data_IF_403388957148
#
_entry.id   IF_403388957148
#
_cell.length_a   1.000
_cell.length_b   1.000
_cell.length_c   1.000
_cell.angle_alpha   90.00
_cell.angle_beta   90.00
_cell.angle_gamma   90.00
#
_symmetry.space_group_name_H-M   'P 1'
#
loop_
_entity.id
_entity.type
_entity.pdbx_description
1 polymer ?
#
# COMPACT_ATOMS: atom_id res chain seq x y z
N UNK A 1 25.29 29.13 -47.61
CA UNK A 1 24.20 29.91 -48.10
C UNK A 1 23.01 28.82 -47.95
N UNK A 2 21.75 29.10 -47.41
CA UNK A 2 20.65 28.47 -47.63
C UNK A 2 20.67 26.74 -48.26
N UNK A 3 19.74 25.85 -47.48
CA UNK A 3 18.26 26.19 -46.67
C UNK A 3 17.71 24.71 -47.10
N UNK A 4 17.60 23.89 -45.83
CA UNK A 4 15.96 23.43 -45.54
C UNK A 4 15.73 21.78 -45.66
N UNK A 5 15.46 20.94 -45.06
CA UNK A 5 14.68 19.89 -44.66
C UNK A 5 14.85 19.30 -43.44
N UNK A 6 13.76 19.79 -42.72
CA UNK A 6 13.14 19.37 -41.00
C UNK A 6 11.94 18.24 -42.30
N UNK A 7 11.81 17.21 -41.43
CA UNK A 7 10.71 16.73 -40.64
C UNK A 7 10.95 15.07 -40.67
N UNK A 8 9.86 14.74 -39.27
CA UNK A 8 9.69 13.47 -39.12
C UNK A 8 10.42 12.21 -38.77
N UNK A 9 10.55 11.84 -37.45
CA UNK A 9 10.80 10.15 -37.68
C UNK A 9 9.66 9.91 -36.03
N UNK A 10 8.42 10.10 -36.13
CA UNK A 10 7.68 9.69 -35.59
C UNK A 10 7.69 8.32 -35.44
N UNK A 11 8.06 7.56 -34.27
CA UNK A 11 8.18 6.28 -33.93
C UNK A 11 6.51 5.87 -33.55
N UNK A 12 6.05 4.93 -34.08
CA UNK A 12 4.97 4.35 -34.19
C UNK A 12 4.78 3.49 -33.46
N UNK A 13 4.20 3.27 -32.12
CA UNK A 13 3.93 2.44 -31.54
C UNK A 13 2.47 1.84 -31.71
N UNK A 14 3.61 0.68 -32.01
CA UNK A 14 2.48 -0.63 -32.56
C UNK A 14 1.80 -1.66 -30.77
N UNK A 15 0.61 -1.52 -30.67
CA UNK A 15 -0.17 -1.86 -29.57
C UNK A 15 -0.56 -3.23 -30.75
N UNK A 16 -0.08 -4.30 -30.14
CA UNK A 16 -0.53 -5.65 -30.96
C UNK A 16 -1.11 -6.19 -30.04
N UNK A 17 -2.71 -6.66 -29.98
CA UNK A 17 -3.46 -7.31 -28.53
C UNK A 17 -2.92 -9.03 -29.08
N UNK A 18 -2.50 -9.82 -27.95
CA UNK A 18 -2.20 -11.06 -27.67
C UNK A 18 -3.93 -11.76 -28.30
N UNK A 19 -4.61 -12.11 -29.19
CA UNK A 19 -5.42 -13.15 -28.94
C UNK A 19 -4.77 -14.18 -28.51
N UNK A 20 -5.66 -14.81 -27.95
CA UNK A 20 -5.39 -15.98 -27.40
C UNK A 20 -5.70 -17.41 -28.36
N UNK A 21 -5.10 -17.88 -29.18
CA UNK A 21 -5.63 -19.36 -29.89
C UNK A 21 -5.75 -20.09 -29.10
N UNK A 22 -6.84 -20.94 -28.93
CA UNK A 22 -7.66 -22.11 -28.72
C UNK A 22 -7.40 -23.15 -29.50
N UNK A 23 -6.09 -23.68 -28.15
CA UNK A 23 -6.21 -25.48 -28.91
C UNK A 23 -6.41 -26.16 -28.05
N UNK A 24 -7.52 -27.12 -27.75
CA UNK A 24 -8.11 -27.87 -27.19
C UNK A 24 -7.16 -28.95 -27.00
N UNK A 25 -6.51 -29.91 -25.66
CA UNK A 25 -6.34 -30.91 -25.59
C UNK A 25 -7.20 -31.55 -24.04
N UNK A 26 -8.26 -32.34 -24.09
CA UNK A 26 -8.66 -33.10 -23.19
C UNK A 26 -7.81 -33.71 -22.14
N UNK A 27 -8.23 -33.88 -21.05
CA UNK A 27 -7.90 -34.99 -20.20
C UNK A 27 -8.96 -34.85 -19.14
N UNK A 28 -9.99 -36.39 -19.68
CA UNK A 28 -10.59 -36.55 -18.17
C UNK A 28 -10.79 -36.54 -16.79
N UNK A 29 -11.26 -35.79 -16.37
CA UNK A 29 -11.59 -35.11 -15.05
C UNK A 29 -13.24 -35.71 -14.43
N UNK A 30 -12.77 -37.08 -14.10
CA UNK A 30 -14.10 -38.22 -13.69
C UNK A 30 -14.63 -37.17 -12.15
N UNK A 31 -16.09 -36.60 -12.57
CA UNK A 31 -16.89 -35.84 -11.53
C UNK A 31 -17.30 -37.35 -10.41
N UNK A 32 -16.68 -36.87 -9.39
CA UNK A 32 -17.75 -37.45 -8.01
C UNK A 32 -17.38 -37.62 -6.97
N UNK A 33 -16.13 -36.71 -6.14
CA UNK A 33 -16.03 -36.87 -4.48
C UNK A 33 -16.28 -35.58 -3.98
N UNK A 34 -17.80 -35.19 -3.48
CA UNK A 34 -18.33 -34.42 -2.45
C UNK A 34 -18.66 -35.79 -1.61
N UNK A 35 -17.55 -35.84 -0.30
CA UNK A 35 -18.47 -35.95 0.83
C UNK A 35 -17.61 -34.70 2.22
N UNK A 36 -18.94 -33.85 2.14
CA UNK A 36 -19.01 -33.31 3.48
C UNK A 36 -17.79 -31.99 3.59
N UNK A 37 -17.44 -31.29 3.39
CA UNK A 37 -16.70 -29.91 3.63
C UNK A 37 -17.88 -29.57 4.58
N UNK A 38 -18.07 -30.14 5.87
CA UNK A 38 -18.50 -29.13 6.77
C UNK A 38 -17.29 -28.62 7.35
N UNK A 39 -16.82 -27.60 6.39
CA UNK A 39 -16.05 -26.18 6.62
C UNK A 39 -16.53 -25.85 8.03
N UNK A 40 -16.72 -26.34 9.46
CA UNK A 40 -17.47 -25.12 10.15
C UNK A 40 -16.66 -23.91 10.03
N UNK A 41 -17.32 -22.94 9.56
CA UNK A 41 -18.09 -21.30 10.54
C UNK A 41 -16.49 -21.12 11.22
N UNK A 42 -15.96 -20.22 10.57
CA UNK A 42 -15.81 -18.86 11.93
C UNK A 42 -14.41 -19.17 13.06
N UNK A 43 -13.24 -19.05 12.78
CA UNK A 43 -12.52 -18.67 13.64
C UNK A 43 -11.51 -18.00 12.72
N UNK A 44 -12.24 -16.12 12.40
CA UNK A 44 -11.26 -15.60 11.34
C UNK A 44 -9.99 -14.76 12.62
N UNK A 45 -8.82 -15.86 12.55
CA UNK A 45 -8.05 -16.00 13.44
C UNK A 45 -7.66 -14.88 14.04
N UNK A 46 -7.94 -13.79 14.61
CA UNK A 46 -7.55 -12.84 15.32
C UNK A 46 -5.83 -13.47 16.21
N UNK A 47 -5.41 -13.89 15.36
CA UNK A 47 -4.08 -14.18 16.29
C UNK A 47 -3.34 -13.22 16.32
N UNK A 48 -2.81 -13.42 17.73
CA UNK A 48 -2.47 -12.34 18.28
C UNK A 48 -1.16 -12.57 17.72
N UNK A 49 -0.12 -12.13 16.49
CA UNK A 49 1.04 -12.71 15.95
C UNK A 49 2.21 -11.99 16.36
N UNK A 50 3.12 -12.80 17.22
CA UNK A 50 4.10 -12.39 17.30
C UNK A 50 5.21 -12.46 16.02
N UNK A 51 5.99 -11.42 15.78
CA UNK A 51 6.79 -11.23 15.11
C UNK A 51 8.16 -10.35 15.13
N UNK A 52 8.90 -10.68 15.90
CA UNK A 52 10.03 -9.70 16.11
C UNK A 52 11.57 -10.43 15.75
N UNK A 53 12.53 -9.28 15.86
CA UNK A 53 13.83 -9.95 14.85
C UNK A 53 14.53 -10.59 15.91
N UNK A 54 14.43 -10.94 17.01
CA UNK A 54 15.12 -12.17 17.43
C UNK A 54 14.54 -13.86 17.40
N UNK A 55 13.41 -13.45 16.46
CA UNK A 55 12.36 -14.70 16.12
C UNK A 55 11.84 -15.92 17.14
N UNK A 56 11.70 -15.21 18.46
CA UNK A 56 11.41 -15.69 19.32
C UNK A 56 9.73 -15.24 19.85
N UNK A 57 9.03 -16.28 19.64
CA UNK A 57 7.67 -16.11 20.04
C UNK A 57 6.90 -16.07 21.21
N UNK A 58 8.56 -16.84 22.22
CA UNK A 58 7.59 -16.08 23.79
C UNK A 58 7.28 -14.94 24.46
N UNK A 59 6.37 -14.92 25.28
CA UNK A 59 6.19 -13.34 25.36
C UNK A 59 6.74 -12.88 27.00
N UNK A 60 7.59 -11.93 26.90
CA UNK A 60 8.43 -10.95 28.01
C UNK A 60 7.53 -10.40 28.39
N UNK A 61 8.04 -9.83 29.72
CA UNK A 61 7.26 -8.96 30.52
C UNK A 61 6.89 -7.54 29.70
N UNK A 62 7.41 -7.22 28.82
CA UNK A 62 7.09 -6.02 28.07
C UNK A 62 7.19 -6.24 26.49
N UNK A 63 5.74 -6.02 25.89
CA UNK A 63 6.17 -5.53 24.39
C UNK A 63 5.06 -4.80 24.11
N UNK A 64 5.25 -4.71 22.76
CA UNK A 64 4.40 -3.29 22.19
C UNK A 64 3.93 -3.71 20.99
N UNK A 65 3.41 -3.46 20.49
CA UNK A 65 1.82 -4.21 19.14
C UNK A 65 2.04 -2.78 18.28
N UNK A 66 2.34 -3.01 17.04
CA UNK A 66 2.34 -2.71 16.17
C UNK A 66 0.61 -1.97 15.57
N UNK A 67 1.07 -0.47 15.08
CA UNK A 67 -0.28 0.08 14.78
C UNK A 67 -0.78 -0.32 13.23
N UNK A 68 0.52 -0.65 12.39
CA UNK A 68 0.09 -1.45 10.69
C UNK A 68 -0.16 -2.51 10.71
N UNK A 69 0.59 -3.82 11.44
CA UNK A 69 0.35 -5.21 11.14
C UNK A 69 -0.15 -5.48 12.02
N UNK A 70 -0.77 -5.18 13.17
CA UNK A 70 -0.57 -5.70 14.82
C UNK A 70 -0.31 -6.46 15.03
N UNK A 71 1.13 -6.95 14.59
CA UNK A 71 1.54 -8.23 15.39
C UNK A 71 2.53 -7.24 16.22
N UNK A 72 2.85 -8.57 17.22
CA UNK A 72 3.59 -8.03 19.04
C UNK A 72 5.37 -8.09 18.22
N UNK A 73 5.70 -7.04 19.27
CA UNK A 73 7.15 -7.67 19.15
C UNK A 73 7.79 -7.09 20.63
N UNK A 74 9.17 -7.76 21.15
CA UNK A 74 9.35 -7.52 22.11
C UNK A 74 10.35 -6.04 22.78
N UNK A 75 9.59 -5.24 23.68
CA UNK A 75 9.80 -4.14 23.92
C UNK A 75 11.71 -3.61 23.59
N UNK A 76 12.74 -4.80 24.49
CA UNK A 76 13.84 -4.39 24.68
C UNK A 76 14.65 -4.92 22.91
N UNK A 77 14.12 -6.16 22.06
CA UNK A 77 14.60 -5.76 20.85
C UNK A 77 13.89 -4.73 19.93
N UNK A 78 13.58 -4.40 20.50
CA UNK A 78 13.44 -2.59 19.84
C UNK A 78 13.73 -1.42 20.32
N UNK A 79 14.54 -1.91 21.50
CA UNK A 79 15.35 -0.66 21.86
C UNK A 79 14.16 0.27 22.92
N UNK A 80 13.07 0.14 23.14
CA UNK A 80 12.20 0.78 23.84
C UNK A 80 12.36 -0.37 25.55
N UNK A 81 11.81 1.04 26.05
CA UNK A 81 11.38 0.32 27.85
C UNK A 81 10.19 0.75 28.24
N UNK A 82 9.67 0.52 29.00
CA UNK A 82 7.90 1.05 29.13
C UNK A 82 7.94 2.55 29.66
N UNK A 83 8.89 2.90 30.15
CA UNK A 83 9.50 4.56 30.40
C UNK A 83 9.18 5.38 28.97
N UNK A 84 9.71 4.61 28.13
CA UNK A 84 10.75 5.41 26.82
C UNK A 84 9.30 4.37 25.45
N UNK A 85 8.03 4.32 25.59
CA UNK A 85 7.34 4.04 24.51
C UNK A 85 6.48 5.05 23.56
N UNK A 86 6.52 5.24 22.49
CA UNK A 86 5.63 6.16 21.60
C UNK A 86 4.75 6.29 21.86
N UNK A 87 4.16 7.04 21.63
CA UNK A 87 2.64 7.61 21.27
C UNK A 87 2.01 6.41 20.09
N UNK A 88 3.05 6.29 18.54
CA UNK A 88 2.09 5.79 17.86
C UNK A 88 3.88 4.85 17.46
N UNK A 89 3.50 3.29 17.39
CA UNK A 89 4.73 2.54 17.06
C UNK A 89 4.84 1.82 16.07
N UNK A 90 5.24 1.63 15.11
CA UNK A 90 4.89 0.99 13.87
C UNK A 90 6.66 0.14 13.63
N UNK A 91 6.48 -1.15 13.28
CA UNK A 91 7.62 -2.13 13.36
C UNK A 91 8.25 -2.25 12.48
N UNK A 92 9.90 -2.62 12.75
CA UNK A 92 10.73 -2.42 11.67
C UNK A 92 10.55 -2.73 10.15
N UNK A 93 9.52 -3.84 9.93
CA UNK A 93 9.17 -4.53 8.69
C UNK A 93 7.93 -3.40 8.05
N UNK A 94 7.22 -2.64 8.78
CA UNK A 94 6.33 -1.68 8.60
C UNK A 94 6.88 -0.40 7.91
N UNK A 95 8.07 -0.24 8.44
CA UNK A 95 8.67 1.30 8.40
C UNK A 95 9.62 1.15 7.14
N UNK A 96 10.26 -0.15 7.27
CA UNK A 96 11.80 -0.98 6.16
C UNK A 96 11.34 -2.17 5.90
N UNK A 97 10.48 -2.47 5.11
CA UNK A 97 10.28 -4.01 4.83
C UNK A 97 11.34 -4.88 4.03
N UNK A 98 11.75 -5.99 4.57
CA UNK A 98 13.12 -6.42 3.88
C UNK A 98 12.51 -6.68 2.14
N UNK A 99 13.66 -6.71 1.30
CA UNK A 99 13.42 -7.08 -0.03
C UNK A 99 12.98 -5.86 -0.59
N UNK A 100 12.69 -4.50 -0.15
CA UNK A 100 12.19 -3.71 -1.13
C UNK A 100 12.92 -3.33 -2.22
N UNK A 101 12.22 -2.65 -3.17
CA UNK A 101 13.37 -2.09 -4.72
C UNK A 101 13.26 -0.31 -3.90
N UNK A 102 14.27 0.11 -4.02
CA UNK A 102 14.66 1.34 -3.31
C UNK A 102 13.78 2.41 -3.01
N UNK A 103 12.94 2.15 -4.25
CA UNK A 103 11.67 3.40 -4.82
C UNK A 103 10.65 3.42 -3.73
N UNK A 104 10.09 2.18 -3.09
CA UNK A 104 9.26 1.91 -2.48
C UNK A 104 9.59 2.18 -0.98
N UNK A 105 10.71 2.97 -0.58
CA UNK A 105 10.77 3.82 0.80
C UNK A 105 9.92 4.45 0.85
N UNK A 106 9.99 5.45 -0.32
CA UNK A 106 8.95 6.65 0.42
C UNK A 106 7.64 6.14 -0.17
N UNK A 107 7.20 5.36 -0.04
CA UNK A 107 5.55 5.03 0.04
C UNK A 107 5.03 4.78 1.10
N UNK A 108 6.00 4.77 2.15
CA UNK A 108 5.64 4.22 3.51
C UNK A 108 5.63 5.85 4.26
N UNK A 109 5.58 6.74 3.84
CA UNK A 109 5.40 7.75 4.64
C UNK A 109 3.63 8.41 4.26
N UNK A 110 3.00 7.56 4.62
CA UNK A 110 1.07 7.77 4.67
C UNK A 110 0.80 8.97 4.77
N UNK A 111 2.02 9.87 5.85
CA UNK A 111 1.36 11.40 5.97
C UNK A 111 1.59 12.74 4.78
N UNK A 112 2.73 11.93 4.17
CA UNK A 112 3.50 13.19 3.15
C UNK A 112 2.39 14.37 2.67
N UNK A 113 1.39 13.79 2.00
CA UNK A 113 0.25 14.83 1.68
C UNK A 113 -0.41 15.30 2.42
N UNK A 114 -0.74 14.74 3.86
CA UNK A 114 -1.25 14.98 4.99
C UNK A 114 -0.82 16.58 5.23
N UNK A 115 0.87 16.36 5.51
CA UNK A 115 1.69 17.16 6.18
C UNK A 115 1.82 18.41 5.20
N UNK A 116 1.82 17.94 4.18
CA UNK A 116 2.51 18.45 2.55
C UNK A 116 3.76 18.42 2.61
N UNK A 117 4.94 17.88 3.46
CA UNK A 117 6.54 17.31 3.07
C UNK A 117 6.60 15.97 2.87
N UNK A 118 7.52 16.66 1.48
CA UNK A 118 8.03 15.03 0.90
C UNK A 118 9.26 15.25 0.86
N UNK A 119 9.44 13.53 0.60
CA UNK A 119 11.04 13.54 0.45
C UNK A 119 11.88 14.59 -0.57
N UNK A 120 13.30 15.19 -0.20
CA UNK A 120 13.64 16.07 -1.10
C UNK A 120 15.18 14.96 -1.15
N UNK A 121 15.62 16.11 -2.14
CA UNK A 121 16.70 15.41 -2.69
C UNK A 121 18.11 16.09 -1.98
N UNK A 122 18.44 15.25 -1.58
CA UNK A 122 19.96 15.63 -0.27
C UNK A 122 20.62 16.64 -0.98
N UNK A 123 20.88 16.78 -2.29
CA UNK A 123 21.55 17.47 -2.84
C UNK A 123 20.87 19.07 -2.63
N UNK A 124 19.72 18.98 -2.60
CA UNK A 124 18.77 20.52 -2.77
C UNK A 124 18.68 21.38 -1.43
N UNK A 125 19.51 22.52 -1.51
CA UNK A 125 19.44 22.85 0.21
C UNK A 125 18.20 23.34 0.52
N UNK A 126 17.52 23.09 -0.67
CA UNK A 126 15.61 23.61 -0.23
C UNK A 126 14.38 22.99 -1.20
N UNK A 127 13.82 22.45 -0.16
CA UNK A 127 13.00 21.12 -1.04
C UNK A 127 11.74 22.32 -0.76
N UNK A 128 11.30 21.83 -2.62
CA UNK A 128 10.21 22.45 -2.92
C UNK A 128 8.67 22.24 -1.60
N UNK A 129 8.37 20.70 -1.58
CA UNK A 129 7.92 20.59 -1.05
C UNK A 129 7.68 21.21 0.88
N UNK A 130 8.84 21.16 1.23
CA UNK A 130 8.61 22.40 2.38
C UNK A 130 8.26 23.91 2.54
N UNK A 131 8.76 24.31 0.89
CA UNK A 131 8.39 25.51 0.86
C UNK A 131 6.76 26.04 0.55
N UNK A 132 6.33 25.00 -0.26
CA UNK A 132 4.85 24.40 -0.10
C UNK A 132 4.07 23.54 0.03
N UNK A 133 4.16 23.20 1.18
CA UNK A 133 3.28 22.65 2.21
C UNK A 133 2.09 22.81 2.34
N UNK A 134 1.70 24.45 2.58
CA UNK A 134 0.26 24.50 3.05
C UNK A 134 -0.52 24.31 1.61
N UNK A 135 0.10 24.45 0.27
CA UNK A 135 -0.85 24.38 -1.15
C UNK A 135 -1.08 22.90 -1.12
N UNK A 136 0.14 22.05 -1.04
CA UNK A 136 -0.11 20.55 -0.89
C UNK A 136 -0.98 20.30 -0.10
N UNK A 137 -1.30 20.52 1.40
CA UNK A 137 -2.17 19.96 1.74
C UNK A 137 -3.53 20.64 1.34
N UNK A 138 -3.74 21.97 1.31
CA UNK A 138 -4.78 22.41 0.49
C UNK A 138 -5.52 21.77 -0.53
N UNK A 139 -4.25 21.26 -1.21
CA UNK A 139 -4.80 20.30 -2.56
C UNK A 139 -5.36 18.72 -2.02
N UNK A 140 -4.76 18.03 -1.39
CA UNK A 140 -4.80 17.11 -1.43
C UNK A 140 -6.29 17.16 -0.38
N UNK A 141 -6.42 18.39 0.71
CA UNK A 141 -8.07 18.37 1.11
C UNK A 141 -9.28 18.28 0.46
N UNK A 142 -8.97 18.97 -0.97
CA UNK A 142 -10.25 19.03 -1.91
C UNK A 142 -9.95 18.26 -2.80
N UNK A 143 -8.88 17.79 -3.14
CA UNK A 143 -9.24 16.17 -3.77
C UNK A 143 -9.80 15.32 -2.87
N UNK A 144 -9.93 15.16 -1.86
CA UNK A 144 -10.55 13.96 -0.95
C UNK A 144 -11.68 14.64 -0.68
N UNK A 145 -12.39 15.79 -0.87
CA UNK A 145 -13.72 16.53 -0.34
C UNK A 145 -14.76 16.28 -1.93
N UNK A 146 -13.57 16.61 -3.14
CA UNK A 146 -14.48 16.07 -4.26
C UNK A 146 -14.85 14.53 -4.88
N UNK A 147 -13.79 14.06 -3.84
CA UNK A 147 -13.89 12.28 -4.01
C UNK A 147 -15.17 12.10 -3.46
N UNK A 148 -15.26 11.96 -1.87
CA UNK A 148 -16.60 12.19 -1.19
C UNK A 148 -17.96 12.70 -1.87
N UNK A 149 -17.38 13.73 -2.81
CA UNK A 149 -18.87 13.74 -3.51
C UNK A 149 -19.17 12.89 -4.05
N UNK A 150 -18.23 12.38 -4.93
CA UNK A 150 -18.26 11.56 -5.73
C UNK A 150 -19.09 10.31 -5.79
N UNK A 151 -19.01 9.67 -4.37
CA UNK A 151 -19.25 8.42 -3.45
C UNK A 151 -20.52 8.33 -3.44
N UNK A 152 -20.79 9.94 -2.38
CA UNK A 152 -22.21 10.25 -2.29
C UNK A 152 -23.12 10.59 -3.80
N UNK A 153 -22.88 10.78 -4.68
CA UNK A 153 -23.36 11.23 -5.86
C UNK A 153 -24.14 9.71 -6.32
N UNK A 154 -23.06 8.59 -6.56
CA UNK A 154 -23.15 6.99 -6.96
C UNK A 154 -23.82 6.87 -5.90
N UNK A 155 -23.43 6.62 -4.72
CA UNK A 155 -24.87 5.84 -3.59
C UNK A 155 -26.11 6.54 -3.87
N UNK A 156 -26.24 7.82 -4.08
CA UNK A 156 -27.20 8.66 -4.17
C UNK A 156 -28.14 7.67 -5.63
N UNK A 157 -27.31 7.85 -6.54
CA UNK A 157 -27.67 7.39 -7.72
C UNK A 157 -28.61 5.71 -7.77
N UNK A 158 -27.47 5.27 -7.10
CA UNK A 158 -27.63 3.29 -7.21
C UNK A 158 -29.24 3.32 -6.11
N UNK A 159 -29.13 3.90 -4.89
CA UNK A 159 -30.61 4.33 -4.06
C UNK A 159 -31.70 3.92 -5.14
N UNK A 160 -31.94 5.62 -5.70
CA UNK A 160 -32.40 5.85 -6.73
C UNK A 160 -32.98 4.64 -7.71
N UNK A 161 -32.29 3.90 -8.25
CA UNK A 161 -32.44 2.64 -9.65
C UNK A 161 -33.11 1.70 -8.78
N UNK A 162 -32.62 1.78 -7.35
CA UNK A 162 -33.73 0.34 -6.68
C UNK A 162 -35.52 0.45 -6.46
N UNK A 163 -35.22 1.70 -6.25
CA UNK A 163 -37.02 2.27 -6.32
C UNK A 163 -37.43 2.34 -7.91
#
# INVERSE_FOLDING_TARGET
MFLLGEEDNLSESSSESFLWSDDEYGQDVDVTTNPDEELDGDDRYDFEVVRCICEVQEENDFMIQCEECQCWQHGVCMGLLEENVPEKYTCYVCQDPPGQRPGFKYWYDKEWLSRGHMHGLAFLEENYSHQNAKKIVATHQLLGDVQRVIEVLHGLQLKMSIL
#
